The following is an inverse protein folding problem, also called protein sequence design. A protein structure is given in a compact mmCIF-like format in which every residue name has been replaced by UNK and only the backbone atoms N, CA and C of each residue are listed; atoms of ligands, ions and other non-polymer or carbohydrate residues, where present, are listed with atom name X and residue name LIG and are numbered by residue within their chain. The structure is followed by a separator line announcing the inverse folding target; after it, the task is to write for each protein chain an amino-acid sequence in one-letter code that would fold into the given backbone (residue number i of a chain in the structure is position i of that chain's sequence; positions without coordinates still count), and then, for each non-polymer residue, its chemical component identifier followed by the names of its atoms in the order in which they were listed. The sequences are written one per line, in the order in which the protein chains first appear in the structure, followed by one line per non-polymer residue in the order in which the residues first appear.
data_IF_621269713606
#
_entry.id   IF_621269713606
#
_cell.length_a   1.000
_cell.length_b   1.000
_cell.length_c   1.000
_cell.angle_alpha   90.00
_cell.angle_beta   90.00
_cell.angle_gamma   90.00
#
_symmetry.space_group_name_H-M   'P 1'
#
loop_
_entity.id
_entity.type
_entity.pdbx_description
1 polymer ?
#
# COMPACT_ATOMS: atom_id res chain seq x y z
N UNK A 1 1.26 -14.76 44.71
CA UNK A 1 1.64 -14.60 43.00
C UNK A 1 2.91 -14.72 43.08
N UNK A 2 3.24 -15.25 41.50
CA UNK A 2 4.82 -15.67 41.33
C UNK A 2 5.47 -14.56 41.15
N UNK A 3 6.07 -14.65 41.63
CA UNK A 3 7.43 -13.42 41.34
C UNK A 3 8.03 -13.81 40.30
N UNK A 4 8.19 -12.93 39.53
CA UNK A 4 8.64 -13.32 37.84
C UNK A 4 10.10 -12.41 37.24
N UNK A 5 11.08 -13.28 37.93
CA UNK A 5 12.47 -12.92 37.20
C UNK A 5 12.65 -12.40 36.11
N UNK A 6 12.85 -11.10 35.84
CA UNK A 6 13.23 -10.43 34.57
C UNK A 6 14.48 -10.33 34.48
N UNK A 7 15.31 -10.67 34.08
CA UNK A 7 16.93 -9.85 33.51
C UNK A 7 16.93 -8.63 33.03
N UNK A 8 17.49 -7.86 34.05
CA UNK A 8 18.07 -6.15 33.25
C UNK A 8 18.55 -6.22 32.09
N UNK A 9 19.33 -7.18 31.79
CA UNK A 9 19.73 -6.76 29.76
C UNK A 9 18.63 -7.82 29.02
N UNK A 10 18.20 -8.50 29.44
CA UNK A 10 16.70 -8.84 28.57
C UNK A 10 15.81 -7.56 28.61
N UNK A 11 15.57 -7.33 29.23
CA UNK A 11 14.63 -5.86 29.24
C UNK A 11 15.09 -4.47 28.40
N UNK A 12 16.77 -4.47 28.30
CA UNK A 12 17.05 -3.32 27.49
C UNK A 12 17.50 -3.93 26.13
N UNK A 13 17.39 -5.02 25.79
CA UNK A 13 17.32 -5.58 23.93
C UNK A 13 16.15 -5.75 23.73
N UNK A 14 15.21 -5.68 24.48
CA UNK A 14 13.83 -5.92 24.40
C UNK A 14 13.40 -7.60 23.63
N UNK A 15 14.19 -8.03 24.60
CA UNK A 15 13.92 -10.03 24.37
C UNK A 15 12.76 -10.20 24.98
N UNK A 16 11.92 -11.10 24.66
CA UNK A 16 10.58 -11.49 25.23
C UNK A 16 11.13 -12.91 26.27
N UNK A 17 10.16 -12.86 27.34
CA UNK A 17 10.78 -14.08 28.15
C UNK A 17 10.25 -15.65 27.40
N UNK A 18 10.20 -15.64 26.09
CA UNK A 18 9.79 -16.83 25.53
C UNK A 18 10.64 -16.91 24.02
N UNK A 19 11.36 -15.87 23.90
CA UNK A 19 11.65 -15.17 22.57
C UNK A 19 12.73 -16.38 22.33
N UNK A 20 12.53 -17.15 21.35
CA UNK A 20 13.76 -18.68 21.35
C UNK A 20 14.48 -17.51 19.95
N UNK A 21 14.22 -16.42 18.80
CA UNK A 21 14.92 -15.95 17.67
C UNK A 21 15.24 -14.95 17.80
N UNK A 22 16.54 -14.58 18.19
CA UNK A 22 17.31 -13.20 17.85
C UNK A 22 17.04 -11.88 17.83
N UNK A 23 16.41 -10.59 17.93
CA UNK A 23 15.99 -9.52 17.03
C UNK A 23 16.57 -9.40 15.65
N UNK A 24 17.99 -9.08 15.86
CA UNK A 24 18.95 -9.05 14.63
C UNK A 24 18.91 -10.21 13.47
N UNK A 25 17.93 -11.39 13.95
CA UNK A 25 17.93 -12.69 12.81
C UNK A 25 16.59 -12.12 11.91
N UNK A 26 15.64 -11.45 13.48
CA UNK A 26 14.44 -11.09 12.70
C UNK A 26 14.55 -10.00 11.91
N UNK A 27 15.31 -8.61 11.82
CA UNK A 27 15.51 -7.51 11.58
C UNK A 27 16.22 -7.89 9.66
N UNK A 28 17.32 -9.07 10.04
CA UNK A 28 17.75 -9.68 8.35
C UNK A 28 16.65 -10.62 8.01
N UNK A 29 15.60 -10.86 8.43
CA UNK A 29 14.65 -11.95 7.41
C UNK A 29 13.72 -10.55 7.03
N UNK A 30 13.57 -9.62 7.89
CA UNK A 30 12.52 -8.41 7.46
C UNK A 30 13.08 -7.90 6.14
N UNK A 31 14.39 -7.56 6.04
CA UNK A 31 15.52 -6.79 5.50
C UNK A 31 15.54 -7.04 3.93
N UNK A 32 15.99 -9.23 4.20
CA UNK A 32 15.76 -9.70 2.86
C UNK A 32 13.80 -9.66 1.95
N UNK A 33 12.87 -9.93 3.03
CA UNK A 33 11.89 -9.62 2.19
C UNK A 33 11.34 -7.93 2.03
N UNK A 34 12.01 -7.39 2.03
CA UNK A 34 11.92 -6.03 1.74
C UNK A 34 12.53 -5.79 0.24
N UNK A 35 13.35 -6.40 -0.06
CA UNK A 35 14.60 -6.95 -1.16
C UNK A 35 13.97 -7.96 -2.00
N UNK A 36 12.83 -8.54 -1.42
CA UNK A 36 11.79 -9.15 -2.21
C UNK A 36 12.23 -10.90 -2.60
N UNK A 37 13.39 -11.07 -1.80
CA UNK A 37 13.85 -12.48 -1.61
C UNK A 37 12.48 -13.19 -1.12
N UNK A 38 12.32 -14.60 -1.93
CA UNK A 38 11.20 -15.58 -1.81
C UNK A 38 11.71 -16.36 -0.31
N UNK A 39 10.74 -16.57 0.55
CA UNK A 39 11.43 -17.92 1.62
C UNK A 39 12.16 -18.36 1.60
N UNK A 40 12.03 -19.54 0.55
CA UNK A 40 13.25 -20.42 0.33
C UNK A 40 14.59 -19.65 0.39
N UNK A 41 14.51 -18.36 -0.57
CA UNK A 41 15.97 -17.85 -0.59
C UNK A 41 16.53 -17.34 0.58
N UNK A 42 15.40 -17.04 1.09
CA UNK A 42 15.79 -16.49 2.82
C UNK A 42 16.47 -17.78 3.52
N UNK A 43 15.77 -18.80 3.51
CA UNK A 43 16.17 -19.87 3.78
C UNK A 43 17.84 -20.58 3.85
N UNK A 44 17.84 -20.95 2.32
CA UNK A 44 18.99 -20.81 1.52
C UNK A 44 20.55 -19.98 1.98
N UNK A 45 19.50 -18.77 2.16
CA UNK A 45 20.48 -17.88 2.67
C UNK A 45 21.27 -17.62 4.22
N UNK A 46 20.13 -18.68 5.05
CA UNK A 46 20.40 -18.47 6.34
C UNK A 46 20.27 -20.16 6.76
N UNK A 47 21.00 -21.03 6.32
CA UNK A 47 20.59 -22.48 6.46
C UNK A 47 21.33 -22.56 7.70
N UNK A 48 22.57 -21.79 8.63
CA UNK A 48 23.46 -22.11 9.56
C UNK A 48 22.19 -21.91 10.47
N UNK A 49 21.44 -20.95 10.39
CA UNK A 49 20.42 -20.47 11.69
C UNK A 49 19.23 -21.50 11.67
N UNK A 50 18.93 -22.46 10.59
CA UNK A 50 18.21 -23.57 11.19
C UNK A 50 16.72 -23.05 11.79
N UNK A 51 16.34 -22.13 10.59
CA UNK A 51 14.92 -21.64 10.84
C UNK A 51 14.06 -22.44 9.61
N UNK A 52 13.18 -22.56 9.73
CA UNK A 52 11.49 -23.03 9.19
C UNK A 52 11.27 -22.10 8.41
N UNK A 53 10.48 -22.35 6.98
CA UNK A 53 9.58 -21.25 6.38
C UNK A 53 8.33 -20.64 6.92
N UNK A 54 7.50 -21.37 8.04
CA UNK A 54 7.06 -20.93 9.03
C UNK A 54 7.40 -19.93 10.01
N UNK A 55 8.58 -20.20 10.61
CA UNK A 55 9.16 -19.16 11.49
C UNK A 55 9.78 -17.72 10.72
N UNK A 56 9.76 -17.98 9.26
CA UNK A 56 9.85 -16.35 8.53
C UNK A 56 8.34 -15.93 8.21
N UNK A 57 7.40 -16.83 8.17
CA UNK A 57 6.51 -16.53 8.04
C UNK A 57 5.41 -15.58 9.03
N UNK A 58 5.72 -16.48 10.31
CA UNK A 58 5.00 -15.73 11.74
C UNK A 58 6.24 -14.57 11.80
N UNK A 59 7.55 -14.20 11.50
CA UNK A 59 8.06 -13.01 11.52
C UNK A 59 7.71 -12.09 10.66
N UNK A 60 7.36 -12.39 9.74
CA UNK A 60 6.22 -11.34 8.54
C UNK A 60 5.12 -10.78 8.91
N UNK A 61 4.56 -11.95 9.78
CA UNK A 61 3.03 -11.87 9.98
C UNK A 61 2.79 -10.82 11.52
N UNK A 62 4.22 -10.61 12.20
CA UNK A 62 3.83 -10.11 13.51
C UNK A 62 4.95 -8.78 13.55
N UNK A 63 5.71 -8.88 12.49
CA UNK A 63 5.97 -7.33 12.00
C UNK A 63 5.32 -6.26 12.12
N UNK A 64 5.01 -6.03 13.27
CA UNK A 64 4.54 -4.22 13.49
C UNK A 64 4.50 -3.36 12.62
N UNK A 65 4.12 -3.17 11.06
CA UNK A 65 4.04 -1.97 10.64
C UNK A 65 3.50 -1.05 11.45
N UNK A 66 3.98 -0.15 11.82
CA UNK A 66 3.88 1.22 12.65
C UNK A 66 3.16 1.86 11.61
N UNK A 67 1.71 1.99 11.40
CA UNK A 67 1.24 2.66 10.82
C UNK A 67 1.90 4.38 11.14
N UNK A 68 1.96 4.42 11.90
CA UNK A 68 2.54 5.94 12.17
C UNK A 68 4.36 6.36 11.31
N UNK A 69 5.04 4.66 11.08
CA UNK A 69 6.20 4.99 10.19
C UNK A 69 6.30 5.53 8.65
N UNK A 70 4.97 5.04 8.31
CA UNK A 70 4.32 5.31 6.38
C UNK A 70 3.62 6.57 6.98
N UNK A 71 3.02 6.96 7.55
CA UNK A 71 1.98 8.16 7.85
C UNK A 71 2.78 8.65 8.21
N UNK A 72 3.41 10.09 7.34
CA UNK A 72 3.95 11.22 8.12
C UNK A 72 2.72 11.93 8.38
N UNK A 73 3.18 11.65 10.15
CA UNK A 73 2.09 12.45 10.80
C UNK A 73 3.15 14.31 10.83
N UNK A 74 3.41 15.06 9.88
CA UNK A 74 3.75 16.41 9.65
C UNK A 74 2.25 17.18 9.38
N UNK A 75 2.07 17.87 10.35
CA UNK A 75 1.07 18.77 10.50
C UNK A 75 0.86 19.18 9.36
N UNK A 76 2.28 19.29 8.52
CA UNK A 76 2.37 20.25 7.21
C UNK A 76 1.81 19.49 5.95
N UNK A 77 0.38 19.79 5.68
CA UNK A 77 0.11 18.78 4.28
C UNK A 77 1.13 19.88 3.25
N UNK A 78 1.14 18.58 2.23
CA UNK A 78 2.03 18.26 1.22
C UNK A 78 0.75 19.50 0.21
N UNK A 79 1.93 20.79 -0.38
CA UNK A 79 1.78 22.05 -0.82
C UNK A 79 1.14 21.41 -2.35
N UNK A 80 0.04 21.66 -3.09
CA UNK A 80 -0.23 21.39 -4.51
C UNK A 80 0.27 22.54 -5.67
N UNK A 81 1.26 22.55 -6.49
CA UNK A 81 1.18 23.87 -7.43
C UNK A 81 0.27 23.89 -8.12
N UNK A 82 -0.62 23.38 -8.63
CA UNK A 82 -1.29 23.91 -9.77
C UNK A 82 -2.81 22.26 -10.03
N UNK A 83 -1.78 21.18 -10.36
CA UNK A 83 -2.84 19.88 -10.46
C UNK A 83 -2.18 18.87 -9.18
N UNK A 84 -3.45 17.91 -9.03
CA UNK A 84 -3.10 16.82 -8.29
C UNK A 84 -3.39 15.67 -9.10
N UNK A 85 -2.28 14.80 -9.19
CA UNK A 85 -2.09 13.30 -10.33
C UNK A 85 -2.86 12.66 -9.48
N UNK A 86 -3.37 11.92 -10.40
CA UNK A 86 -4.43 10.46 -9.34
C UNK A 86 -4.50 9.32 -10.27
N UNK A 87 -3.60 8.65 -10.30
CA UNK A 87 -3.73 7.28 -11.04
C UNK A 87 -4.42 6.42 -10.08
N UNK A 88 -5.30 5.76 -11.29
CA UNK A 88 -6.33 4.83 -10.71
C UNK A 88 -5.87 3.47 -11.86
N UNK A 89 -5.65 2.25 -11.06
CA UNK A 89 -5.37 0.74 -12.22
C UNK A 89 -5.84 -0.34 -10.82
N UNK A 90 -6.32 -1.17 -11.73
CA UNK A 90 -6.92 -2.27 -11.34
C UNK A 90 -6.25 -3.89 -12.06
N UNK A 91 -5.79 -4.65 -11.01
CA UNK A 91 -5.16 -6.34 -11.43
C UNK A 91 -6.01 -7.26 -10.45
N UNK A 92 -5.64 -8.56 -11.13
CA UNK A 92 -6.47 -9.51 -10.35
C UNK A 92 -4.96 -10.56 -10.18
N UNK A 93 -5.22 -10.86 -8.59
CA UNK A 93 -4.13 -11.12 -8.05
C UNK A 93 -4.55 -12.87 -7.34
N UNK A 94 -4.25 -13.72 -8.14
CA UNK A 94 -4.29 -15.32 -7.49
C UNK A 94 -3.97 -15.47 -6.24
N UNK A 95 -5.21 -16.08 -5.27
CA UNK A 95 -4.82 -16.53 -3.80
C UNK A 95 -5.83 -17.68 -3.71
N UNK A 96 -5.42 -18.28 -2.89
CA UNK A 96 -5.91 -19.37 -1.87
C UNK A 96 -7.18 -19.17 -1.26
N UNK A 97 -8.01 -19.51 -1.49
CA UNK A 97 -9.42 -19.57 -0.76
C UNK A 97 -9.42 -20.38 0.81
N UNK A 98 -8.90 -19.80 1.93
CA UNK A 98 -8.75 -19.98 2.90
C UNK A 98 -9.63 -20.70 3.50
N UNK A 99 -11.15 -20.19 3.09
CA UNK A 99 -12.55 -20.31 3.47
C UNK A 99 -13.49 -21.45 3.17
N UNK A 100 -12.99 -22.35 2.15
CA UNK A 100 -13.25 -23.19 1.64
C UNK A 100 -12.41 -24.50 1.61
N UNK A 101 -13.31 -25.91 2.13
CA UNK A 101 -12.45 -26.96 2.06
C UNK A 101 -12.26 -27.40 0.50
N UNK A 102 -10.45 -27.54 0.60
CA UNK A 102 -9.98 -28.36 -0.69
C UNK A 102 -9.28 -27.09 -1.39
N UNK A 103 -8.76 -25.98 -0.61
CA UNK A 103 -8.06 -24.97 -1.29
C UNK A 103 -8.14 -24.46 -2.64
N UNK A 104 -9.25 -23.91 -3.04
CA UNK A 104 -9.58 -23.51 -4.08
C UNK A 104 -8.83 -21.88 -4.48
N UNK A 105 -8.19 -22.45 -6.25
CA UNK A 105 -7.73 -20.72 -6.08
C UNK A 105 -8.47 -19.80 -6.65
N UNK A 106 -8.57 -18.73 -6.07
CA UNK A 106 -9.69 -17.30 -6.55
C UNK A 106 -9.03 -16.22 -6.93
N UNK A 107 -9.59 -15.53 -7.77
CA UNK A 107 -9.01 -14.69 -8.40
C UNK A 107 -9.45 -13.18 -7.52
N UNK A 108 -9.04 -12.63 -6.74
CA UNK A 108 -9.27 -11.07 -6.28
C UNK A 108 -8.76 -9.92 -6.87
N UNK A 109 -9.71 -9.53 -6.84
CA UNK A 109 -9.71 -7.80 -8.08
C UNK A 109 -8.46 -7.22 -6.32
N UNK A 110 -7.99 -6.33 -7.19
CA UNK A 110 -7.27 -5.58 -6.25
C UNK A 110 -7.06 -4.11 -6.42
N UNK A 111 -7.58 -3.04 -6.26
CA UNK A 111 -7.50 -1.29 -6.78
C UNK A 111 -6.20 -0.78 -6.71
N UNK A 112 -5.97 -0.16 -7.13
CA UNK A 112 -4.58 0.66 -6.63
C UNK A 112 -4.49 1.95 -6.94
N UNK A 113 -4.53 3.03 -6.12
CA UNK A 113 -4.11 4.48 -6.94
C UNK A 113 -3.01 4.84 -6.29
N UNK A 114 -2.44 6.10 -6.97
CA UNK A 114 -1.22 6.68 -6.90
C UNK A 114 -1.64 8.01 -7.02
N UNK A 115 -1.52 8.87 -6.00
CA UNK A 115 -1.46 10.61 -5.96
C UNK A 115 -0.35 11.32 -5.78
N UNK A 116 -0.23 12.12 -6.42
CA UNK A 116 1.19 12.84 -6.60
C UNK A 116 1.16 14.52 -7.35
N UNK A 117 2.07 15.32 -6.94
CA UNK A 117 1.99 16.59 -7.40
C UNK A 117 2.52 16.42 -8.65
N UNK A 118 3.12 15.59 -9.35
CA UNK A 118 3.69 15.77 -10.62
C UNK A 118 5.40 15.11 -10.50
N UNK A 119 5.94 15.88 -11.48
CA UNK A 119 7.65 15.24 -11.45
C UNK A 119 8.62 15.91 -10.73
N UNK A 120 9.36 15.43 -9.75
CA UNK A 120 10.34 16.38 -8.85
C UNK A 120 11.22 16.57 -10.19
N UNK A 121 12.06 17.60 -10.51
CA UNK A 121 12.27 18.19 -11.21
C UNK A 121 13.52 18.22 -11.05
N UNK A 122 13.81 18.35 -9.44
CA UNK A 122 15.73 18.55 -8.88
C UNK A 122 16.13 16.75 -9.45
N UNK A 123 14.96 15.47 -9.20
CA UNK A 123 15.74 14.36 -9.19
C UNK A 123 15.34 14.00 -10.46
N UNK A 124 14.77 14.23 -11.33
CA UNK A 124 13.93 13.69 -12.87
C UNK A 124 15.09 14.06 -13.28
N UNK A 125 15.71 12.70 -14.21
CA UNK A 125 16.15 12.75 -15.44
C UNK A 125 15.63 12.35 -16.67
N UNK A 126 15.85 12.83 -17.85
CA UNK A 126 15.30 12.41 -19.03
C UNK A 126 14.79 10.91 -19.45
N UNK A 127 16.03 9.84 -18.58
CA UNK A 127 15.93 8.66 -18.23
C UNK A 127 14.92 8.29 -17.25
N UNK A 128 15.12 9.02 -16.29
CA UNK A 128 14.59 8.10 -15.09
C UNK A 128 13.36 9.67 -14.51
N UNK A 129 12.75 9.50 -14.91
CA UNK A 129 11.51 10.06 -14.19
C UNK A 129 11.05 9.87 -12.77
N UNK A 130 11.33 11.18 -11.79
CA UNK A 130 11.07 10.92 -10.32
C UNK A 130 9.55 11.22 -10.10
N UNK A 131 9.01 10.95 -9.55
CA UNK A 131 7.11 11.34 -9.17
C UNK A 131 7.59 11.86 -7.78
N UNK A 132 7.01 13.33 -7.67
CA UNK A 132 7.08 14.36 -6.37
C UNK A 132 5.88 13.54 -5.49
N UNK A 133 6.39 13.43 -3.95
CA UNK A 133 5.03 13.34 -2.99
C UNK A 133 4.20 12.15 -3.23
N UNK A 134 4.48 11.44 -3.76
CA UNK A 134 3.84 10.23 -4.31
C UNK A 134 3.24 9.21 -2.96
N UNK A 135 2.18 9.19 -3.02
CA UNK A 135 1.07 8.61 -1.78
C UNK A 135 0.17 7.66 -2.65
N UNK A 136 -0.01 6.70 -1.62
CA UNK A 136 -0.50 5.32 -2.86
C UNK A 136 -2.21 4.88 -1.61
N UNK A 137 -2.86 4.40 -2.39
CA UNK A 137 -4.05 3.66 -1.59
C UNK A 137 -4.18 2.26 -2.23
N UNK A 138 -4.57 1.31 -1.74
CA UNK A 138 -4.68 0.08 -2.44
C UNK A 138 -6.03 -0.74 -1.23
N UNK A 139 -6.69 -1.15 -2.61
CA UNK A 139 -7.93 -1.99 -1.90
C UNK A 139 -7.94 -3.52 -2.47
N UNK A 140 -7.41 -4.37 -1.28
CA UNK A 140 -7.86 -5.92 -1.72
C UNK A 140 -9.45 -6.38 -1.51
N UNK A 141 -9.55 -6.75 -2.82
CA UNK A 141 -11.26 -6.30 -2.80
C UNK A 141 -12.08 -8.32 -2.93
N UNK A 142 -12.39 -8.53 -2.17
CA UNK A 142 -13.07 -10.39 -2.45
C UNK A 142 -14.35 -9.70 -3.49
N UNK A 143 -14.03 -9.64 -4.80
CA UNK A 143 -15.02 -9.21 -5.91
C UNK A 143 -15.15 -10.52 -6.79
N UNK A 144 -15.99 -11.13 -6.07
CA UNK A 144 -16.95 -12.07 -7.31
C UNK A 144 -17.47 -11.38 -8.51
N UNK A 145 -17.57 -11.89 -9.61
CA UNK A 145 -17.36 -11.12 -11.17
C UNK A 145 -19.06 -10.64 -11.14
N UNK A 146 -19.72 -10.93 -10.36
CA UNK A 146 -21.41 -10.82 -10.15
C UNK A 146 -21.61 -9.64 -8.97
N UNK A 147 -20.91 -9.10 -8.08
CA UNK A 147 -21.11 -8.27 -7.65
C UNK A 147 -19.95 -6.82 -7.55
N UNK A 148 -21.02 -6.34 -9.25
CA UNK A 148 -20.08 -4.77 -9.47
C UNK A 148 -21.22 -4.11 -8.90
N UNK A 149 -21.08 -3.75 -7.18
CA UNK A 149 -22.09 -3.10 -6.56
C UNK A 149 -21.26 -1.95 -5.93
N UNK A 150 -21.92 -0.73 -5.95
CA UNK A 150 -21.66 0.65 -5.75
C UNK A 150 -21.03 0.77 -4.52
N UNK A 151 -21.68 -0.10 -3.35
CA UNK A 151 -20.85 0.00 -2.11
C UNK A 151 -19.37 -0.31 -1.80
N UNK A 152 -18.92 -1.37 -2.34
CA UNK A 152 -17.56 -1.44 -2.29
C UNK A 152 -16.56 -0.61 -2.68
N UNK A 153 -17.23 0.26 -4.07
CA UNK A 153 -16.04 1.28 -4.23
C UNK A 153 -15.78 2.08 -3.46
N UNK A 154 -16.91 2.19 -2.89
CA UNK A 154 -17.27 3.35 -1.86
C UNK A 154 -16.06 3.48 -0.55
N UNK A 155 -15.05 1.85 -0.53
CA UNK A 155 -14.19 2.01 0.67
C UNK A 155 -12.85 2.33 -0.15
N UNK A 156 -13.02 1.91 -1.32
CA UNK A 156 -11.21 2.74 -1.78
C UNK A 156 -11.58 3.82 -1.60
N UNK A 157 -12.88 4.83 -2.41
CA UNK A 157 -13.16 5.82 -2.37
C UNK A 157 -12.90 6.64 -1.42
N UNK A 158 -13.46 6.57 -0.03
CA UNK A 158 -13.12 6.53 1.41
C UNK A 158 -12.10 6.48 1.65
N UNK A 159 -10.57 5.46 1.28
CA UNK A 159 -9.04 5.84 1.55
C UNK A 159 -8.77 6.73 0.82
N UNK A 160 -9.50 7.16 -0.61
CA UNK A 160 -8.79 7.47 -1.54
C UNK A 160 -8.86 9.43 -1.06
N UNK A 161 -9.71 9.51 -0.21
CA UNK A 161 -9.82 10.97 0.02
C UNK A 161 -9.56 10.90 1.48
N UNK A 162 -9.72 10.07 2.13
CA UNK A 162 -9.18 10.12 3.67
C UNK A 162 -7.56 10.91 3.25
N UNK A 163 -6.98 10.07 2.68
CA UNK A 163 -5.70 10.49 1.79
C UNK A 163 -5.21 11.87 1.60
N UNK A 164 -5.89 11.74 0.39
CA UNK A 164 -5.95 13.38 0.27
C UNK A 164 -6.19 14.12 1.06
N UNK A 165 -7.51 14.43 1.93
CA UNK A 165 -7.98 15.63 2.81
C UNK A 165 -6.83 15.37 3.84
N UNK A 166 -5.72 14.16 4.30
CA UNK A 166 -5.13 14.26 5.29
C UNK A 166 -3.58 14.74 4.99
N UNK A 167 -3.31 14.65 3.75
CA UNK A 167 -1.97 14.74 3.35
C UNK A 167 -1.61 16.13 2.40
N UNK A 168 -2.50 16.78 1.64
CA UNK A 168 -2.39 17.32 0.58
C UNK A 168 -3.37 18.91 0.83
N UNK A 169 -2.90 19.56 0.67
CA UNK A 169 -3.40 21.40 0.96
C UNK A 169 -4.08 21.58 -0.46
N UNK A 170 -5.89 21.26 0.19
CA UNK A 170 -6.33 21.50 -1.07
C UNK A 170 -7.25 23.06 -0.79
N UNK A 171 -7.33 23.63 -1.88
CA UNK A 171 -7.61 25.07 -2.13
C UNK A 171 -9.14 24.62 -3.57
N UNK A 172 -9.25 25.62 -3.74
CA UNK A 172 -10.14 26.04 -4.86
C UNK A 172 -9.62 26.40 -5.93
N UNK A 173 -8.63 26.56 -5.96
CA UNK A 173 -7.60 26.69 -7.39
C UNK A 173 -6.65 25.70 -7.92
N UNK A 174 -7.12 24.98 -7.23
CA UNK A 174 -6.35 23.47 -7.77
C UNK A 174 -7.28 22.38 -9.08
N UNK A 175 -6.61 21.82 -9.48
CA UNK A 175 -7.05 20.55 -10.49
C UNK A 175 -6.77 19.30 -10.51
N UNK A 176 -7.53 18.19 -10.88
CA UNK A 176 -7.43 17.21 -10.44
C UNK A 176 -7.54 16.60 -11.88
N UNK A 177 -6.25 15.40 -11.74
CA UNK A 177 -6.17 14.98 -13.20
C UNK A 177 -6.37 13.24 -12.95
N UNK A 178 -7.10 12.41 -13.05
CA UNK A 178 -7.50 11.28 -13.05
C UNK A 178 -6.71 10.57 -14.20
N UNK A 179 -5.82 9.37 -14.02
CA UNK A 179 -5.64 8.68 -15.27
C UNK A 179 -5.85 7.40 -14.67
N UNK A 180 -6.27 6.66 -15.73
CA UNK A 180 -6.53 5.07 -15.37
C UNK A 180 -6.81 4.69 -17.08
N UNK A 181 -7.25 3.26 -17.05
CA UNK A 181 -7.57 2.32 -18.04
C UNK A 181 -9.09 2.46 -19.05
N UNK A 182 -9.84 3.43 -18.54
CA UNK A 182 -10.86 3.71 -19.34
C UNK A 182 -11.94 2.84 -19.05
N UNK A 183 -11.56 1.86 -17.67
CA UNK A 183 -13.13 1.41 -17.50
C UNK A 183 -14.19 2.14 -16.55
N UNK A 184 -15.40 2.07 -16.85
CA UNK A 184 -16.60 2.41 -16.45
C UNK A 184 -16.63 2.70 -14.87
N UNK A 185 -15.98 1.88 -14.08
CA UNK A 185 -15.60 1.98 -12.68
C UNK A 185 -14.74 3.51 -12.30
N UNK A 186 -13.43 3.48 -13.35
CA UNK A 186 -13.04 4.65 -13.01
C UNK A 186 -13.62 6.25 -13.38
N UNK A 187 -14.46 6.24 -14.59
CA UNK A 187 -15.45 6.75 -14.74
C UNK A 187 -16.05 7.64 -13.43
N UNK A 188 -16.88 6.77 -12.68
CA UNK A 188 -17.57 6.51 -11.32
C UNK A 188 -16.69 7.21 -10.07
N UNK A 189 -15.62 7.19 -10.13
CA UNK A 189 -14.29 7.37 -9.29
C UNK A 189 -14.17 9.27 -9.25
N UNK A 190 -14.31 9.21 -11.04
CA UNK A 190 -13.94 10.89 -11.22
C UNK A 190 -15.42 11.37 -11.10
N UNK A 191 -16.95 10.68 -11.18
CA UNK A 191 -18.00 11.81 -10.78
C UNK A 191 -17.46 11.96 -9.16
N UNK A 192 -17.36 10.67 -8.45
CA UNK A 192 -17.30 10.85 -6.72
C UNK A 192 -16.47 12.09 -5.99
N UNK A 193 -15.33 12.10 -7.22
CA UNK A 193 -13.90 13.21 -7.06
C UNK A 193 -15.04 14.39 -6.82
N UNK A 194 -15.35 14.64 -7.71
CA UNK A 194 -16.20 15.77 -8.12
C UNK A 194 -17.30 16.52 -7.46
N UNK A 195 -18.23 15.96 -6.96
CA UNK A 195 -18.94 15.80 -6.04
C UNK A 195 -18.31 16.14 -4.63
N UNK A 196 -16.99 15.50 -4.22
CA UNK A 196 -16.62 15.47 -3.12
C UNK A 196 -16.00 17.09 -3.02
N UNK A 197 -15.07 17.23 -4.16
CA UNK A 197 -14.64 18.61 -4.25
C UNK A 197 -14.95 19.91 -5.29
N UNK A 198 -16.45 20.18 -5.31
CA UNK A 198 -17.25 20.51 -6.31
C UNK A 198 -16.98 21.90 -6.85
N UNK A 199 -16.22 22.63 -5.86
CA UNK A 199 -15.18 23.91 -6.76
C UNK A 199 -14.03 23.82 -7.68
N UNK A 200 -13.41 22.38 -7.31
CA UNK A 200 -12.11 22.18 -8.07
C UNK A 200 -12.76 21.29 -9.50
N UNK A 201 -12.00 21.90 -10.36
CA UNK A 201 -11.94 21.39 -11.47
C UNK A 201 -10.99 19.94 -11.81
N UNK A 202 -12.34 18.70 -12.38
CA UNK A 202 -12.17 17.20 -12.45
C UNK A 202 -11.68 16.74 -13.40
N UNK A 203 -10.75 16.77 -14.57
CA UNK A 203 -10.31 15.98 -15.48
C UNK A 203 -10.00 14.78 -15.26
N UNK A 204 -10.46 13.90 -16.91
CA UNK A 204 -10.38 12.84 -16.94
C UNK A 204 -9.44 11.99 -18.28
N UNK A 205 -8.11 11.51 -18.13
CA UNK A 205 -7.54 10.91 -19.39
C UNK A 205 -7.33 9.74 -19.05
N UNK A 206 -6.95 9.01 -20.07
CA UNK A 206 -6.56 7.17 -20.38
C UNK A 206 -5.53 7.47 -20.47
N UNK A 207 -4.77 6.55 -19.40
CA UNK A 207 -3.29 6.30 -19.66
C UNK A 207 -2.71 5.96 -20.57
N UNK A 208 -1.37 6.52 -21.41
CA UNK A 208 -0.82 6.62 -22.37
C UNK A 208 -0.34 4.90 -22.60
N UNK A 209 -0.02 4.22 -21.77
CA UNK A 209 0.32 2.62 -21.43
C UNK A 209 -0.91 2.01 -22.16
N UNK A 210 -2.31 2.76 -22.33
CA UNK A 210 -3.76 1.70 -22.56
C UNK A 210 -4.24 2.31 -23.75
N UNK A 211 -3.38 3.34 -24.66
CA UNK A 211 -3.73 3.75 -25.39
C UNK A 211 -3.03 2.95 -26.60
N UNK A 212 -2.27 2.19 -26.36
CA UNK A 212 -1.59 1.17 -27.77
C UNK A 212 -2.37 -0.22 -27.41
N UNK A 213 -3.35 -0.07 -27.39
CA UNK A 213 -4.60 -1.33 -27.66
C UNK A 213 -4.70 -1.93 -29.00
#
# INVERSE_FOLDING_TARGET
GKEEYIFPLDKLLGIEKWQRIDNSVKEKILSFIGKKKTYQNILDTMEHVKICIKTISNIMKNAKTDKEYYLNKTDKKINIPHTLYIQIDGTYLKMWNEKKKGKEKIKKHSIFSTVHTGFDKAKSTKKRPVISNKLGVIELDNIPEYIKKNSKLTNFVNKLFTLITSYYDINDNIEFMVLGDGAPWIKNIVKFIQEYFPKNKVHYTIDKFHLTS
#
